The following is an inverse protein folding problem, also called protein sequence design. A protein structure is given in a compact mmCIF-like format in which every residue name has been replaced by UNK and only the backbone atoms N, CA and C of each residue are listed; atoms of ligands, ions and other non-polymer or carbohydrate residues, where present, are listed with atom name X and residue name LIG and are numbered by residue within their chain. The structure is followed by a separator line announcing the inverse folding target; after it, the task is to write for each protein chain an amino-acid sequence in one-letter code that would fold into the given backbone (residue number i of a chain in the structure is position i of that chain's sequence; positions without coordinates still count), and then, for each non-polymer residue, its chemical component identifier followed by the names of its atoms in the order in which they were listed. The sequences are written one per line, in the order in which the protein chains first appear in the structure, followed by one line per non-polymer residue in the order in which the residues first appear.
data_IF_704459745690
#
_entry.id   IF_704459745690
#
_cell.length_a   1.000
_cell.length_b   1.000
_cell.length_c   1.000
_cell.angle_alpha   90.00
_cell.angle_beta   90.00
_cell.angle_gamma   90.00
#
_symmetry.space_group_name_H-M   'P 1'
#
loop_
_entity.id
_entity.type
_entity.pdbx_description
1 polymer ?
#
# COMPACT_ATOMS: atom_id res chain seq x y z
N UNK A 1 9.37 -4.21 -26.16
CA UNK A 1 10.76 -4.45 -26.28
C UNK A 1 11.27 -4.14 -24.59
N UNK A 2 11.61 -4.78 -24.21
CA UNK A 2 11.77 -5.04 -22.55
C UNK A 2 13.09 -3.88 -22.67
N UNK A 3 13.03 -2.48 -21.59
CA UNK A 3 13.92 -1.73 -21.67
C UNK A 3 15.12 -2.18 -20.50
N UNK A 4 16.29 -2.19 -20.83
CA UNK A 4 17.01 -2.86 -19.72
C UNK A 4 17.63 -1.53 -18.78
N UNK A 5 17.80 -1.79 -17.60
CA UNK A 5 19.21 -0.80 -16.92
C UNK A 5 20.30 -0.84 -18.16
N UNK A 6 20.54 0.62 -18.38
CA UNK A 6 22.26 1.20 -18.97
C UNK A 6 23.54 0.51 -18.21
N UNK A 7 22.96 0.25 -17.27
CA UNK A 7 24.15 0.31 -15.97
C UNK A 7 24.21 -1.34 -15.40
N UNK A 8 23.38 -1.69 -15.20
CA UNK A 8 23.40 -3.39 -14.81
C UNK A 8 22.69 -4.39 -15.81
N UNK A 9 22.12 -3.94 -16.93
CA UNK A 9 21.55 -4.77 -18.12
C UNK A 9 20.30 -5.50 -17.59
N UNK A 10 19.93 -5.53 -16.45
CA UNK A 10 18.87 -6.18 -16.05
C UNK A 10 17.30 -5.68 -16.61
N UNK A 11 16.29 -5.96 -16.28
CA UNK A 11 14.66 -5.73 -16.75
C UNK A 11 14.32 -4.80 -15.19
N UNK A 12 14.00 -3.66 -15.64
CA UNK A 12 13.42 -2.77 -14.41
C UNK A 12 12.75 -3.50 -13.63
N UNK A 13 12.46 -4.98 -13.53
CA UNK A 13 11.28 -5.70 -12.62
C UNK A 13 12.28 -6.11 -10.91
N UNK A 14 13.80 -5.98 -11.41
CA UNK A 14 14.65 -5.96 -9.88
C UNK A 14 15.47 -4.67 -9.73
N UNK A 15 15.06 -4.15 -8.98
CA UNK A 15 15.83 -2.88 -8.30
C UNK A 15 17.30 -3.30 -7.38
N UNK A 16 17.71 -3.48 -7.19
CA UNK A 16 19.15 -3.22 -6.60
C UNK A 16 18.78 -2.76 -4.89
N UNK A 17 18.49 -1.68 -4.55
CA UNK A 17 17.88 -0.94 -3.81
C UNK A 17 16.47 0.17 -3.73
N UNK A 18 16.04 0.77 -2.49
CA UNK A 18 15.15 1.62 -2.74
C UNK A 18 15.31 3.12 -3.28
N UNK A 19 16.59 3.20 -3.75
CA UNK A 19 17.71 5.14 -4.42
C UNK A 19 17.28 4.09 -5.71
N UNK A 20 17.67 3.36 -6.85
CA UNK A 20 17.81 2.96 -7.90
C UNK A 20 16.33 2.93 -7.83
N UNK A 21 14.94 2.46 -7.41
CA UNK A 21 13.17 3.00 -7.60
C UNK A 21 13.35 4.22 -7.76
N UNK A 22 13.64 5.06 -6.61
CA UNK A 22 12.88 6.27 -6.55
C UNK A 22 14.11 7.30 -8.04
N UNK A 23 15.32 6.93 -8.15
CA UNK A 23 15.91 7.45 -9.76
C UNK A 23 14.84 7.03 -10.68
N UNK A 24 14.43 5.35 -10.92
CA UNK A 24 13.70 5.36 -12.22
C UNK A 24 12.50 6.04 -11.68
N UNK A 25 11.65 6.11 -10.74
CA UNK A 25 10.15 6.69 -10.77
C UNK A 25 10.65 8.51 -11.19
N UNK A 26 11.98 9.15 -10.39
CA UNK A 26 11.89 10.46 -11.19
C UNK A 26 12.31 10.50 -12.33
N UNK A 27 13.18 9.79 -13.24
CA UNK A 27 13.24 9.55 -14.13
C UNK A 27 11.61 9.50 -15.20
N UNK A 28 11.43 8.32 -14.86
CA UNK A 28 10.27 7.84 -16.05
C UNK A 28 8.59 8.16 -15.78
N UNK A 29 8.54 9.10 -14.43
CA UNK A 29 7.30 9.48 -13.72
C UNK A 29 6.56 7.96 -13.88
N UNK A 30 6.45 7.03 -13.68
CA UNK A 30 5.91 5.81 -13.50
C UNK A 30 6.57 5.10 -12.77
N UNK A 31 6.15 4.72 -11.77
CA UNK A 31 6.61 3.68 -10.28
C UNK A 31 6.14 2.08 -10.82
N UNK A 32 7.30 0.96 -10.45
CA UNK A 32 6.89 -0.40 -10.84
C UNK A 32 6.03 -0.80 -11.09
N UNK A 33 5.25 -0.88 -10.02
CA UNK A 33 3.39 -1.07 -10.12
C UNK A 33 2.80 -0.76 -10.88
N UNK A 34 2.63 0.87 -11.54
CA UNK A 34 1.83 1.49 -12.47
C UNK A 34 2.42 0.97 -13.73
N UNK A 35 3.66 0.68 -13.63
CA UNK A 35 4.43 -0.08 -14.93
C UNK A 35 3.51 -1.28 -15.24
N UNK A 36 3.11 -2.06 -14.60
CA UNK A 36 2.84 -3.66 -13.90
C UNK A 36 1.42 -3.68 -14.46
N UNK A 37 0.77 -2.64 -14.42
CA UNK A 37 -1.05 -2.52 -14.20
C UNK A 37 -1.44 -2.03 -15.80
N UNK A 38 -0.07 -1.04 -16.36
CA UNK A 38 -0.46 -0.48 -17.76
C UNK A 38 -0.21 -1.46 -19.00
N UNK A 39 1.01 -1.94 -18.63
CA UNK A 39 1.32 -2.82 -19.88
C UNK A 39 1.29 -4.16 -19.69
N UNK A 40 1.18 -4.99 -18.83
CA UNK A 40 0.82 -6.32 -18.82
C UNK A 40 -0.82 -6.06 -19.81
N UNK A 41 -1.06 -7.18 -21.11
CA UNK A 41 -1.70 -7.12 -21.67
C UNK A 41 -3.17 -7.81 -21.61
N UNK A 42 -4.69 -8.01 -21.48
CA UNK A 42 -5.34 -8.63 -20.86
C UNK A 42 -5.63 -9.82 -21.62
N UNK A 43 -4.48 -10.71 -22.29
CA UNK A 43 -4.45 -12.09 -22.68
C UNK A 43 -3.00 -12.20 -22.53
N UNK A 44 -2.67 -11.75 -21.27
CA UNK A 44 -0.27 -12.18 -21.22
C UNK A 44 -1.08 -13.55 -20.87
N UNK A 45 0.23 -14.11 -20.85
CA UNK A 45 0.76 -15.64 -20.63
C UNK A 45 0.41 -15.71 -19.06
N UNK A 46 0.08 -16.79 -18.76
CA UNK A 46 0.40 -17.11 -17.33
C UNK A 46 1.39 -16.84 -15.93
N UNK A 47 3.11 -16.57 -16.90
CA UNK A 47 4.21 -16.32 -16.11
C UNK A 47 4.15 -14.72 -16.05
N UNK A 48 3.38 -13.81 -17.18
CA UNK A 48 3.42 -12.66 -17.03
C UNK A 48 2.73 -11.95 -15.89
N UNK A 49 1.48 -12.76 -15.74
CA UNK A 49 0.76 -12.61 -14.91
C UNK A 49 1.18 -12.67 -13.05
N UNK A 50 1.68 -14.26 -13.25
CA UNK A 50 2.86 -14.45 -11.77
C UNK A 50 3.50 -13.29 -11.63
N UNK A 51 4.30 -12.79 -12.64
CA UNK A 51 5.34 -11.54 -12.03
C UNK A 51 4.84 -10.06 -11.63
N UNK A 52 3.79 -10.15 -12.49
CA UNK A 52 2.48 -8.94 -11.87
C UNK A 52 2.39 -9.17 -10.77
N UNK A 53 2.13 -10.38 -9.93
CA UNK A 53 1.63 -10.88 -8.56
C UNK A 53 2.60 -10.57 -7.95
N UNK A 54 3.68 -11.37 -8.47
CA UNK A 54 4.73 -10.70 -7.00
C UNK A 54 5.09 -9.26 -6.78
N UNK A 55 5.22 -8.55 -8.09
CA UNK A 55 5.44 -7.34 -7.85
C UNK A 55 4.87 -6.49 -7.28
N UNK A 56 3.49 -6.50 -7.07
CA UNK A 56 2.22 -5.59 -6.69
C UNK A 56 2.26 -6.57 -5.15
N UNK A 57 2.28 -7.71 -4.59
CA UNK A 57 2.38 -8.43 -3.40
C UNK A 57 3.74 -7.45 -2.65
N UNK A 58 4.52 -7.43 -3.16
CA UNK A 58 5.79 -7.06 -2.76
C UNK A 58 5.32 -5.50 -1.86
N UNK A 59 4.28 -4.28 -2.61
CA UNK A 59 3.96 -3.68 -1.98
C UNK A 59 2.48 -3.64 -1.12
N UNK A 60 2.41 -4.82 -0.92
CA UNK A 60 1.19 -4.65 -0.24
C UNK A 60 -0.17 -4.73 -1.29
N UNK A 61 -0.05 -5.20 -2.14
CA UNK A 61 -0.88 -4.90 -3.22
C UNK A 61 -1.71 -6.04 -3.91
N UNK A 62 -2.90 -6.90 -3.84
CA UNK A 62 -3.22 -7.72 -4.95
C UNK A 62 -3.45 -7.67 -5.97
N UNK A 63 -2.97 -8.26 -7.35
CA UNK A 63 -3.43 -7.67 -8.60
C UNK A 63 -4.44 -8.11 -9.18
N UNK A 64 -5.40 -7.57 -9.88
CA UNK A 64 -6.47 -7.70 -10.40
C UNK A 64 -6.99 -7.80 -11.95
N UNK A 65 -6.87 -8.90 -12.83
CA UNK A 65 -6.46 -8.26 -14.05
C UNK A 65 -8.64 -8.15 -14.70
N UNK A 66 -8.31 -7.07 -15.70
CA UNK A 66 -9.65 -6.39 -16.24
C UNK A 66 -9.03 -6.77 -17.37
N UNK A 67 -10.72 -6.72 -18.56
CA UNK A 67 -10.74 -6.67 -19.71
C UNK A 67 -10.36 -5.75 -20.34
N UNK A 68 -10.18 -4.66 -19.61
CA UNK A 68 -9.06 -3.54 -20.32
C UNK A 68 -8.27 -2.95 -19.47
N UNK A 69 -7.55 -2.44 -20.27
CA UNK A 69 -6.00 -1.79 -19.37
C UNK A 69 -6.59 -0.32 -19.30
N UNK A 70 -6.40 0.27 -17.96
CA UNK A 70 -5.53 0.02 -17.10
C UNK A 70 -5.72 -1.14 -16.08
N UNK A 71 -5.26 -2.66 -15.74
CA UNK A 71 -5.63 -3.41 -14.74
C UNK A 71 -5.80 -2.60 -13.32
N UNK A 72 -6.47 -3.76 -12.44
CA UNK A 72 -6.92 -3.34 -11.21
C UNK A 72 -5.76 -3.63 -10.09
N UNK A 73 -6.21 -3.34 -9.11
CA UNK A 73 -5.37 -4.28 -7.42
C UNK A 73 -6.13 -3.29 -6.65
N UNK A 74 -5.87 -4.30 -5.18
CA UNK A 74 -6.60 -4.34 -4.00
C UNK A 74 -5.21 -4.03 -3.41
N UNK A 75 -5.40 -3.02 -2.23
CA UNK A 75 -4.55 -2.85 -0.98
C UNK A 75 -5.45 -3.96 0.05
N UNK A 76 -3.93 -4.61 0.24
CA UNK A 76 -4.17 -5.87 1.12
C UNK A 76 -4.34 -4.89 2.61
N UNK A 77 -3.91 -3.39 3.24
CA UNK A 77 -3.85 -2.83 4.48
C UNK A 77 -5.76 -2.40 4.44
N UNK A 78 -5.94 -2.10 3.79
CA UNK A 78 -7.31 -1.21 3.82
C UNK A 78 -8.46 -1.87 2.93
N UNK A 79 -8.26 -3.00 2.12
CA UNK A 79 -9.12 -3.53 1.33
C UNK A 79 -9.76 -2.84 -0.02
N UNK A 80 -9.25 -2.04 -0.17
CA UNK A 80 -9.70 -0.82 -1.24
C UNK A 80 -9.43 -1.35 -2.16
N UNK A 81 -10.98 -1.90 -3.29
CA UNK A 81 -10.57 -1.83 -5.19
C UNK A 81 -9.29 -0.31 -6.02
N UNK A 82 -8.48 -0.55 -6.19
CA UNK A 82 -8.25 0.76 -7.09
C UNK A 82 -8.47 0.57 -8.50
N UNK A 83 -8.93 1.25 -9.32
CA UNK A 83 -9.34 1.00 -11.00
C UNK A 83 -9.65 1.88 -11.66
N UNK A 84 -9.23 1.93 -13.06
CA UNK A 84 -9.14 3.38 -13.51
C UNK A 84 -8.39 4.53 -13.55
N UNK A 85 -9.27 5.64 -13.37
CA UNK A 85 -8.43 7.12 -13.18
C UNK A 85 -7.42 6.63 -12.09
N UNK A 86 -8.43 6.08 -10.51
CA UNK A 86 -7.80 6.33 -9.37
C UNK A 86 -6.20 5.12 -9.03
N UNK A 87 -5.84 4.90 -10.10
CA UNK A 87 -4.84 4.13 -10.43
C UNK A 87 -3.55 5.56 -11.24
N UNK A 88 -3.66 6.21 -11.08
CA UNK A 88 -3.07 7.50 -11.45
C UNK A 88 -2.91 8.74 -10.04
N UNK A 89 -3.82 8.14 -9.38
CA UNK A 89 -3.73 9.14 -7.88
C UNK A 89 -2.86 8.02 -6.98
N UNK A 90 -1.93 8.62 -6.18
CA UNK A 90 -1.46 8.15 -4.76
C UNK A 90 -2.25 7.64 -3.91
N UNK A 91 -2.97 6.57 -3.67
CA UNK A 91 -3.35 5.70 -2.75
C UNK A 91 -3.28 5.91 -1.49
N UNK A 92 -4.10 6.43 -0.80
CA UNK A 92 -3.75 7.39 0.34
C UNK A 92 -4.55 6.44 1.34
N UNK A 93 -4.25 5.25 2.11
CA UNK A 93 -4.51 4.18 2.86
C UNK A 93 -5.28 4.78 4.23
N UNK A 94 -6.72 4.87 3.96
CA UNK A 94 -7.39 5.14 5.06
C UNK A 94 -7.37 3.88 5.90
N UNK A 95 -6.68 3.40 6.57
CA UNK A 95 -7.06 2.22 7.65
C UNK A 95 -8.57 3.15 8.67
N UNK A 96 -9.55 2.47 8.74
CA UNK A 96 -10.35 2.62 9.58
C UNK A 96 -9.90 2.03 10.94
N UNK A 97 -9.24 3.60 11.58
CA UNK A 97 -8.84 3.08 12.95
C UNK A 97 -9.84 2.79 14.11
N UNK A 98 -9.67 1.82 15.01
CA UNK A 98 -10.63 1.25 15.61
C UNK A 98 -10.75 2.14 17.18
N UNK A 99 -11.67 2.74 17.43
CA UNK A 99 -11.12 3.21 19.17
C UNK A 99 -10.96 2.09 19.56
N UNK A 100 -9.28 1.86 20.59
CA UNK A 100 -9.18 0.44 21.58
C UNK A 100 -10.61 0.65 23.27
N UNK A 101 -11.25 1.96 23.35
CA UNK A 101 -12.43 1.94 24.27
C UNK A 101 -13.71 1.69 23.59
N UNK A 102 -14.16 2.47 22.82
CA UNK A 102 -15.11 2.36 22.22
C UNK A 102 -15.48 1.69 21.00
N UNK A 103 -14.79 0.95 20.03
CA UNK A 103 -15.11 -0.05 19.38
C UNK A 103 -15.52 0.59 18.04
N UNK A 104 -15.62 1.84 18.11
CA UNK A 104 -16.54 2.59 17.06
C UNK A 104 -14.89 2.71 16.21
N UNK A 105 -15.20 2.87 14.41
CA UNK A 105 -14.49 3.39 13.60
C UNK A 105 -14.30 4.79 13.73
N UNK A 106 -13.12 5.34 13.55
CA UNK A 106 -13.01 6.91 13.23
C UNK A 106 -12.32 7.20 12.29
N UNK A 107 -12.47 8.06 10.94
CA UNK A 107 -11.83 8.41 9.82
C UNK A 107 -11.07 9.63 10.38
N UNK A 108 -11.61 10.43 11.66
CA UNK A 108 -11.05 11.73 11.61
C UNK A 108 -11.43 11.84 13.09
N UNK A 109 -10.11 12.97 13.53
CA UNK A 109 -10.22 13.06 15.36
C UNK A 109 -9.60 11.69 16.24
N UNK A 110 -9.18 12.35 16.82
CA UNK A 110 -8.51 11.61 17.85
C UNK A 110 -6.82 11.15 18.09
N UNK A 111 -6.34 10.12 18.83
CA UNK A 111 -4.99 9.86 18.56
C UNK A 111 -3.98 8.53 18.84
N UNK A 112 -3.01 8.48 18.33
CA UNK A 112 -2.12 6.85 18.98
C UNK A 112 -1.65 7.70 19.84
N UNK A 113 -1.60 6.33 21.15
CA UNK A 113 -0.94 6.47 22.21
C UNK A 113 0.45 6.77 21.83
N UNK A 114 1.18 7.89 22.67
CA UNK A 114 2.58 8.23 22.03
C UNK A 114 3.76 7.02 22.38
N UNK A 115 2.86 6.49 23.19
CA UNK A 115 4.41 5.76 24.45
C UNK A 115 4.75 4.53 23.49
N UNK A 116 3.04 3.88 23.10
CA UNK A 116 3.38 2.55 22.56
C UNK A 116 2.90 2.05 21.20
N UNK A 117 2.51 3.76 20.86
CA UNK A 117 2.05 4.06 19.04
C UNK A 117 1.04 2.64 18.51
N UNK A 118 0.32 2.30 19.75
CA UNK A 118 -0.17 0.96 19.09
C UNK A 118 -1.63 0.85 19.32
N UNK A 119 -2.00 1.79 20.88
CA UNK A 119 -3.78 1.87 20.71
C UNK A 119 -3.95 3.23 20.00
N UNK A 120 -5.53 3.30 19.59
CA UNK A 120 -6.00 4.33 18.69
C UNK A 120 -7.13 4.74 19.71
N UNK A 121 -6.87 6.09 20.00
CA UNK A 121 -8.86 6.24 20.82
C UNK A 121 -8.92 7.72 19.40
N UNK A 122 -10.51 7.37 19.45
CA UNK A 122 -11.21 8.40 18.32
C UNK A 122 -11.29 9.62 19.35
N UNK A 123 -11.28 10.00 20.68
CA UNK A 123 -11.25 10.94 21.25
C UNK A 123 -10.14 10.98 22.57
N UNK A 124 -9.63 12.33 23.44
CA UNK A 124 -8.78 12.09 24.28
C UNK A 124 -9.32 12.05 25.71
N UNK A 125 -11.17 11.75 25.48
CA UNK A 125 -11.71 11.21 26.65
C UNK A 125 -11.83 10.26 26.60
N UNK A 126 -12.04 8.94 25.18
CA UNK A 126 -12.08 7.75 25.46
C UNK A 126 -10.15 7.28 25.34
N UNK A 127 -9.32 8.24 25.53
CA UNK A 127 -8.16 7.76 25.87
C UNK A 127 -7.93 7.82 27.57
N UNK A 128 -8.51 8.95 28.02
CA UNK A 128 -8.45 9.18 29.56
C UNK A 128 -9.51 8.28 30.48
N UNK A 129 -10.40 7.51 29.51
CA UNK A 129 -11.03 6.72 30.21
C UNK A 129 -10.30 4.99 30.31
N UNK A 130 -9.34 4.58 29.54
CA UNK A 130 -9.13 3.44 28.83
C UNK A 130 -7.52 3.60 29.74
N UNK A 131 -7.06 4.58 30.35
CA UNK A 131 -5.72 4.72 31.00
C UNK A 131 -5.35 4.11 31.98
N UNK A 132 -6.36 3.74 32.71
CA UNK A 132 -5.81 3.09 34.15
C UNK A 132 -5.77 1.74 33.50
N UNK A 133 -6.59 1.08 33.27
CA UNK A 133 -6.18 -0.43 32.38
C UNK A 133 -5.40 -0.70 31.54
N UNK A 134 -5.49 0.42 30.30
CA UNK A 134 -4.40 0.54 29.11
C UNK A 134 -2.72 0.92 29.36
N UNK A 135 -2.49 1.78 30.63
CA UNK A 135 -0.78 1.73 30.88
C UNK A 135 -0.64 0.61 32.10
N UNK A 136 -1.42 -0.02 32.73
CA UNK A 136 -0.90 -1.45 33.28
C UNK A 136 -0.69 -2.99 32.04
N UNK A 137 -1.77 -3.29 31.73
CA UNK A 137 -1.64 -4.46 30.97
C UNK A 137 -0.99 -4.70 29.42
N UNK A 138 -1.43 -2.97 28.28
CA UNK A 138 -1.23 -3.04 27.23
C UNK A 138 -0.15 -1.72 26.30
N UNK A 139 0.29 -1.02 27.55
CA UNK A 139 1.06 -0.20 26.93
C UNK A 139 2.67 -0.40 27.28
N UNK A 140 3.51 -1.05 26.46
CA UNK A 140 4.30 -1.68 25.88
C UNK A 140 5.22 -0.45 24.88
N UNK A 141 6.71 -0.40 24.93
CA UNK A 141 7.25 0.34 24.16
C UNK A 141 7.60 -0.38 23.35
#
# INVERSE_FOLDING_TARGET
MVKNCICCGESYTKFPNESSRREFQEITGICACCWEITMLEPDAVEEKIEHANKVLLFYNRKFIMNKHRPHAWQCLKCEQHIKGEQIQSPHICVVKRICKLCTKPSDSGGGICQKCKSAFYCSKECQKEDWPRHKKEDCVN
#
